data_IF_207310643002
#
_entry.id   IF_207310643002
#
_cell.length_a   1.000
_cell.length_b   1.000
_cell.length_c   1.000
_cell.angle_alpha   90.00
_cell.angle_beta   90.00
_cell.angle_gamma   90.00
#
_symmetry.space_group_name_H-M   'P 1'
#
loop_
_entity.id
_entity.type
_entity.pdbx_description
1 polymer ?
#
# COMPACT_ATOMS: atom_id res chain seq x y z
N UNK A 1 -21.19 -14.63 1.82
CA UNK A 1 -20.11 -14.25 2.20
C UNK A 1 -18.88 -13.69 1.31
N UNK A 2 -18.40 -14.25 0.62
CA UNK A 2 -17.56 -14.38 -0.70
C UNK A 2 -18.16 -12.83 -1.46
N UNK A 3 -19.38 -12.99 -1.67
CA UNK A 3 -20.02 -11.76 -2.31
C UNK A 3 -19.44 -9.91 -2.08
N UNK A 4 -19.65 -10.27 -0.40
CA UNK A 4 -19.95 -8.81 0.15
C UNK A 4 -18.23 -8.17 0.21
N UNK A 5 -17.45 -9.20 0.60
CA UNK A 5 -15.69 -8.82 0.80
C UNK A 5 -15.67 -8.27 -0.89
N UNK A 6 -15.79 -9.52 -1.87
CA UNK A 6 -15.39 -8.91 -3.24
C UNK A 6 -16.36 -7.30 -3.97
N UNK A 7 -17.52 -7.13 -3.16
CA UNK A 7 -18.02 -5.69 -3.42
C UNK A 7 -18.21 -4.89 -2.42
N UNK A 8 -17.27 -4.93 -1.26
CA UNK A 8 -16.93 -3.71 -0.35
C UNK A 8 -15.36 -3.71 -1.70
N UNK A 9 -14.56 -4.45 -1.65
CA UNK A 9 -13.18 -4.22 -2.59
C UNK A 9 -13.71 -3.95 -3.98
N UNK A 10 -14.44 -4.04 -4.58
CA UNK A 10 -14.70 -3.58 -6.21
C UNK A 10 -15.51 -2.04 -5.79
N UNK A 11 -16.14 -1.87 -4.72
CA UNK A 11 -17.44 -0.94 -4.23
C UNK A 11 -16.21 0.38 -3.87
N UNK A 12 -15.46 0.33 -3.35
CA UNK A 12 -14.23 0.89 -2.59
C UNK A 12 -13.64 1.76 -3.84
N UNK A 13 -13.22 0.58 -4.89
CA UNK A 13 -12.66 0.81 -5.96
C UNK A 13 -13.31 1.81 -7.07
N UNK A 14 -14.56 1.81 -7.13
CA UNK A 14 -15.27 2.41 -8.16
C UNK A 14 -15.52 4.36 -7.52
N UNK A 15 -15.20 4.46 -6.17
CA UNK A 15 -14.77 5.34 -6.26
C UNK A 15 -12.99 6.37 -6.00
N UNK A 16 -12.17 5.44 -5.87
CA UNK A 16 -10.97 5.22 -6.24
C UNK A 16 -10.57 6.04 -7.43
N UNK A 17 -10.82 5.02 -8.53
CA UNK A 17 -10.60 6.07 -10.03
C UNK A 17 -11.29 6.65 -10.68
N UNK A 18 -11.34 7.58 -11.29
CA UNK A 18 -12.06 8.50 -12.09
C UNK A 18 -12.04 8.42 -13.62
N UNK A 19 -10.09 8.36 -13.51
CA UNK A 19 -10.54 8.89 -15.09
C UNK A 19 -9.75 8.25 -16.31
N UNK A 20 -9.16 6.85 -16.39
CA UNK A 20 -8.07 6.39 -17.34
C UNK A 20 -8.98 4.73 -17.05
N UNK A 21 -9.63 4.02 -18.50
CA UNK A 21 -9.50 2.61 -18.24
C UNK A 21 -8.75 1.57 -18.34
N UNK A 22 -7.59 2.09 -18.92
CA UNK A 22 -6.17 1.27 -18.69
C UNK A 22 -6.17 1.48 -17.10
N UNK A 23 -6.00 2.52 -16.38
CA UNK A 23 -5.94 1.83 -15.23
C UNK A 23 -6.77 1.05 -14.12
N UNK A 24 -8.14 1.33 -14.63
CA UNK A 24 -8.78 0.15 -14.01
C UNK A 24 -8.80 -1.12 -13.93
N UNK A 25 -8.40 -1.60 -15.62
CA UNK A 25 -8.23 -3.00 -16.12
C UNK A 25 -6.85 -3.42 -15.13
N UNK A 26 -5.74 -2.77 -15.03
CA UNK A 26 -4.74 -3.07 -14.63
C UNK A 26 -5.06 -3.30 -12.84
N UNK A 27 -5.86 -2.88 -12.31
CA UNK A 27 -6.02 -2.28 -10.82
C UNK A 27 -7.30 -3.69 -10.75
N UNK A 28 -7.74 -4.40 -11.08
CA UNK A 28 -8.73 -5.04 -11.24
C UNK A 28 -7.75 -6.17 -11.68
N UNK A 29 -7.04 -6.28 -12.32
CA UNK A 29 -6.47 -7.47 -12.45
C UNK A 29 -5.35 -7.48 -11.26
N UNK A 30 -4.75 -6.66 -10.49
CA UNK A 30 -4.21 -6.80 -9.79
C UNK A 30 -4.97 -7.23 -7.94
N UNK A 31 -6.22 -6.39 -8.22
CA UNK A 31 -6.86 -7.25 -7.51
C UNK A 31 -6.88 -8.46 -7.14
N UNK A 32 -7.56 -8.68 -8.72
CA UNK A 32 -7.89 -10.45 -8.87
C UNK A 32 -6.60 -11.49 -8.31
N UNK A 33 -5.18 -10.92 -8.43
CA UNK A 33 -4.16 -11.59 -8.02
C UNK A 33 -4.45 -11.39 -6.47
N UNK A 34 -4.35 -10.58 -6.34
CA UNK A 34 -4.25 -10.79 -4.62
C UNK A 34 -5.38 -11.54 -3.91
N UNK A 35 -6.69 -11.64 -4.40
CA UNK A 35 -7.45 -12.67 -4.37
C UNK A 35 -7.67 -13.86 -3.92
N UNK A 36 -6.54 -14.28 -6.08
CA UNK A 36 -6.27 -15.55 -5.75
C UNK A 36 -4.88 -16.08 -4.58
N UNK A 37 -4.23 -14.66 -4.51
CA UNK A 37 -3.11 -15.53 -3.40
C UNK A 37 -3.74 -15.78 -1.94
N UNK A 38 -4.87 -14.57 -1.44
CA UNK A 38 -5.90 -15.25 -0.64
C UNK A 38 -6.10 -16.24 -0.35
N UNK A 39 -6.88 -16.61 -1.65
CA UNK A 39 -7.75 -18.30 -1.89
C UNK A 39 -6.61 -19.33 -1.86
N UNK A 40 -5.57 -19.33 -2.26
CA UNK A 40 -4.66 -20.48 -2.35
C UNK A 40 -4.08 -20.41 -0.82
N UNK A 41 -3.94 -19.18 -0.18
CA UNK A 41 -3.12 -19.30 1.48
C UNK A 41 -4.59 -19.59 2.83
N UNK A 42 -5.80 -20.12 2.16
CA UNK A 42 -6.82 -20.48 3.05
C UNK A 42 -6.10 -21.75 4.27
N UNK A 43 -5.89 -21.15 5.40
CA UNK A 43 -5.54 -22.68 6.26
C UNK A 43 -6.41 -23.89 6.41
N UNK A 44 -5.68 -25.19 6.38
CA UNK A 44 -7.19 -26.14 7.20
C UNK A 44 -7.57 -25.22 8.57
N UNK A 45 -8.49 -25.46 8.52
CA UNK A 45 -9.35 -24.88 9.86
C UNK A 45 -8.93 -25.43 10.72
N UNK A 46 -7.81 -26.35 11.02
CA UNK A 46 -7.52 -27.18 12.28
C UNK A 46 -6.11 -26.79 12.82
N UNK A 47 -5.38 -26.01 11.43
CA UNK A 47 -3.90 -25.36 12.02
C UNK A 47 -3.72 -23.84 12.73
N UNK A 48 -3.54 -24.45 14.10
CA UNK A 48 -3.76 -23.35 14.82
C UNK A 48 -2.46 -22.47 14.33
N UNK A 49 -2.36 -21.17 14.32
CA UNK A 49 -1.55 -20.00 14.44
C UNK A 49 -0.25 -20.28 13.66
N UNK A 50 -0.13 -19.61 12.50
CA UNK A 50 1.16 -18.84 12.22
C UNK A 50 0.74 -17.78 12.20
N UNK A 51 1.29 -16.81 13.02
CA UNK A 51 1.69 -15.17 13.00
C UNK A 51 2.40 -14.33 11.36
N UNK A 52 2.70 -15.09 10.42
CA UNK A 52 3.47 -15.14 9.32
C UNK A 52 3.07 -15.34 8.18
N UNK A 53 3.38 -14.81 7.12
CA UNK A 53 3.03 -15.46 5.69
C UNK A 53 3.86 -16.49 5.56
N UNK A 54 3.60 -17.55 5.06
CA UNK A 54 4.28 -18.32 4.10
C UNK A 54 5.51 -17.86 3.52
N UNK A 55 6.81 -18.21 3.13
CA UNK A 55 7.34 -17.84 1.83
C UNK A 55 6.88 -18.02 0.73
N UNK A 56 6.24 -18.86 0.49
CA UNK A 56 5.54 -19.25 -0.68
C UNK A 56 4.43 -18.19 -1.21
N UNK A 57 3.70 -17.69 -0.52
CA UNK A 57 2.27 -16.26 -0.29
C UNK A 57 3.87 -15.18 -0.51
N UNK A 58 4.89 -14.77 0.52
CA UNK A 58 5.58 -13.85 0.64
C UNK A 58 5.98 -13.15 -1.12
N UNK A 59 6.83 -14.59 -2.10
CA UNK A 59 6.93 -14.58 -3.25
C UNK A 59 6.09 -14.58 -4.30
N UNK A 60 4.67 -14.76 -4.10
CA UNK A 60 3.76 -14.48 -5.14
C UNK A 60 3.01 -12.79 -4.89
N UNK A 61 3.11 -12.47 -3.38
CA UNK A 61 3.30 -10.99 -3.55
C UNK A 61 4.17 -9.96 -3.82
N UNK A 62 5.03 -10.60 -3.58
CA UNK A 62 6.37 -9.84 -4.56
C UNK A 62 6.70 -10.04 -5.94
N UNK A 63 5.86 -10.74 -7.01
CA UNK A 63 5.47 -11.03 -8.01
C UNK A 63 4.26 -10.15 -8.36
N UNK A 64 3.94 -9.24 -7.65
CA UNK A 64 2.85 -8.49 -8.13
C UNK A 64 3.43 -7.45 -8.77
N UNK A 65 4.76 -6.91 -8.97
CA UNK A 65 5.77 -5.51 -9.18
C UNK A 65 4.83 -4.37 -8.76
N UNK A 66 4.71 -4.06 -7.73
CA UNK A 66 4.23 -2.76 -6.99
C UNK A 66 4.87 -1.46 -7.38
N UNK A 67 6.23 -2.15 -7.40
CA UNK A 67 6.95 -1.35 -7.59
C UNK A 67 7.05 -0.18 -9.16
N UNK A 68 6.36 -0.97 -10.03
CA UNK A 68 5.67 -0.38 -10.80
C UNK A 68 4.46 0.93 -11.59
N UNK A 69 3.94 0.51 -10.47
CA UNK A 69 3.10 1.12 -10.02
C UNK A 69 2.83 2.79 -9.69
N UNK A 70 2.20 3.98 -9.84
CA UNK A 70 2.59 5.55 -9.24
C UNK A 70 2.11 5.63 -8.24
N UNK A 71 3.04 6.66 -7.52
CA UNK A 71 2.25 6.91 -6.00
C UNK A 71 0.89 6.95 -5.55
N UNK A 72 0.51 7.52 -6.66
CA UNK A 72 -1.41 7.74 -6.66
C UNK A 72 -2.07 5.93 -6.59
N UNK A 73 -1.32 5.27 -7.71
CA UNK A 73 -1.58 3.40 -7.77
C UNK A 73 -1.61 2.99 -6.81
N UNK A 74 0.21 3.55 -5.96
CA UNK A 74 -0.14 2.38 -4.77
C UNK A 74 -0.57 3.04 -3.26
N UNK A 75 -0.85 3.96 -3.23
CA UNK A 75 -1.75 5.08 -2.60
C UNK A 75 -3.32 4.41 -2.58
N UNK A 76 -4.07 3.77 -3.45
CA UNK A 76 -5.59 3.74 -3.74
C UNK A 76 -5.39 2.20 -3.52
N UNK A 77 -4.27 1.03 -4.17
CA UNK A 77 -4.40 0.01 -3.72
C UNK A 77 -3.86 -0.22 -2.34
N UNK A 78 -3.16 0.40 -1.31
CA UNK A 78 -3.14 0.43 -0.10
C UNK A 78 -4.31 0.33 0.87
N UNK A 79 -4.77 1.41 0.69
CA UNK A 79 -6.56 2.10 0.91
C UNK A 79 -7.40 0.56 0.89
N UNK A 80 -7.59 0.39 -0.60
CA UNK A 80 -8.15 -1.04 -0.74
C UNK A 80 -8.04 -2.03 0.36
N UNK A 81 -6.79 -2.46 0.02
CA UNK A 81 -5.91 -3.33 0.86
C UNK A 81 -6.65 -3.26 2.42
N UNK A 82 -6.13 -2.40 3.05
CA UNK A 82 -6.36 -1.37 3.86
C UNK A 82 -8.08 -2.12 4.74
N UNK A 83 -9.04 -1.52 3.88
CA UNK A 83 -10.29 -2.07 3.76
C UNK A 83 -10.63 -3.38 4.03
N UNK A 84 -10.17 -4.39 3.01
CA UNK A 84 -10.40 -5.36 3.28
C UNK A 84 -9.38 -6.43 4.05
N UNK A 85 -9.13 -5.87 5.12
CA UNK A 85 -8.36 -6.84 6.20
C UNK A 85 -9.60 -5.98 7.46
N UNK A 86 -10.41 -5.94 7.26
CA UNK A 86 -11.60 -5.30 8.40
C UNK A 86 -12.57 -5.66 8.79
N UNK A 87 -12.88 -7.05 8.58
CA UNK A 87 -13.81 -7.94 8.83
C UNK A 87 -13.14 -9.37 9.71
N UNK A 88 -12.79 -8.68 11.18
CA UNK A 88 -12.50 -9.88 11.65
C UNK A 88 -13.73 -10.96 12.46
N UNK A 89 -13.25 -11.99 11.39
CA UNK A 89 -13.95 -13.30 11.56
C UNK A 89 -13.08 -14.16 12.16
N UNK A 90 -12.87 -14.92 13.17
CA UNK A 90 -11.77 -15.72 13.63
C UNK A 90 -11.27 -16.85 13.39
N UNK A 91 -11.98 -17.26 12.01
CA UNK A 91 -11.65 -18.31 10.82
C UNK A 91 -10.58 -17.50 9.45
N UNK A 92 -10.41 -16.25 9.56
CA UNK A 92 -9.57 -15.79 8.17
C UNK A 92 -8.32 -14.67 8.87
N UNK A 93 -7.70 -15.16 9.83
CA UNK A 93 -6.41 -14.57 10.39
C UNK A 93 -5.65 -14.04 9.16
N UNK A 94 -5.60 -15.11 8.75
CA UNK A 94 -4.32 -15.46 7.24
C UNK A 94 -4.61 -14.48 6.71
N UNK A 95 -5.40 -13.84 5.74
CA UNK A 95 -6.62 -13.32 4.64
C UNK A 95 -5.67 -11.67 5.25
N UNK A 96 -6.05 -11.82 6.11
CA UNK A 96 -5.59 -10.22 7.06
C UNK A 96 -3.81 -9.86 7.12
N UNK A 97 -3.13 -10.92 6.78
CA UNK A 97 -1.92 -10.94 6.94
C UNK A 97 -1.66 -10.73 5.34
N UNK A 98 -2.20 -11.31 4.45
CA UNK A 98 -1.60 -10.89 3.31
C UNK A 98 -2.05 -9.44 2.38
N UNK A 99 -3.22 -8.92 2.86
CA UNK A 99 -4.19 -7.48 2.57
C UNK A 99 -3.25 -6.37 3.59
N UNK A 100 -2.68 -7.13 4.70
CA UNK A 100 -2.02 -6.20 5.74
C UNK A 100 -0.21 -5.86 5.31
N UNK A 101 0.41 -7.15 4.72
CA UNK A 101 1.40 -6.89 3.90
C UNK A 101 1.69 -6.41 2.44
N UNK A 102 0.26 -6.66 1.39
CA UNK A 102 0.24 -5.58 0.50
C UNK A 102 0.66 -4.43 0.73
N UNK A 103 -0.51 -3.97 2.20
CA UNK A 103 -0.90 -2.52 2.15
C UNK A 103 0.67 -1.92 2.87
N UNK A 104 1.18 -2.60 3.68
CA UNK A 104 2.39 -1.90 4.32
C UNK A 104 3.46 -2.13 2.71
N UNK A 105 3.63 -3.01 2.26
CA UNK A 105 4.42 -2.72 1.08
C UNK A 105 4.21 -1.64 0.08
N UNK A 106 3.09 -1.09 -0.52
CA UNK A 106 2.34 0.10 -0.90
C UNK A 106 3.23 1.15 -0.16
N UNK A 107 3.21 1.59 1.01
CA UNK A 107 3.40 2.29 2.30
C UNK A 107 4.96 2.81 2.23
N UNK A 108 5.97 1.08 2.13
CA UNK A 108 7.14 1.51 1.96
C UNK A 108 7.55 1.94 0.73
N UNK A 109 6.79 1.42 -0.61
CA UNK A 109 7.56 2.14 -1.59
C UNK A 109 7.18 3.70 -2.06
N UNK A 110 6.15 3.86 -1.55
CA UNK A 110 5.99 5.50 -1.29
C UNK A 110 6.48 5.93 -0.59
N UNK A 111 7.12 5.57 0.44
CA UNK A 111 8.34 6.30 1.74
C UNK A 111 9.48 6.40 0.78
N UNK A 112 10.01 5.41 -0.19
CA UNK A 112 11.65 5.51 -0.70
C UNK A 112 11.44 6.42 -1.81
N UNK A 113 10.46 6.81 -2.58
CA UNK A 113 10.33 7.54 -3.81
C UNK A 113 10.98 8.99 -3.96
N UNK A 114 11.55 9.56 -4.68
CA UNK A 114 11.43 10.68 -4.88
C UNK A 114 9.89 11.28 -5.45
N UNK A 115 9.30 12.23 -5.00
CA UNK A 115 8.59 13.67 -5.49
C UNK A 115 7.53 13.98 -4.10
N UNK A 116 7.03 14.95 -4.77
CA UNK A 116 6.43 16.34 -4.04
C UNK A 116 5.28 15.47 -3.04
N UNK A 117 4.81 14.54 -4.01
CA UNK A 117 2.79 13.93 -3.46
C UNK A 117 3.02 12.83 -3.04
N UNK A 118 4.22 12.74 -2.63
CA UNK A 118 4.63 10.81 -1.58
C UNK A 118 4.36 11.08 -0.08
N UNK A 119 5.09 12.24 0.14
CA UNK A 119 4.45 12.54 1.80
C UNK A 119 2.76 12.81 2.14
N UNK A 120 2.24 14.04 1.25
CA UNK A 120 0.84 13.69 0.92
C UNK A 120 0.38 12.47 1.10
N UNK A 121 0.66 11.38 0.60
CA UNK A 121 -0.12 10.13 0.16
C UNK A 121 0.11 9.43 1.72
N UNK A 122 1.49 9.86 2.16
CA UNK A 122 1.83 9.06 3.47
C UNK A 122 0.90 9.50 5.10
N UNK A 123 0.61 10.55 4.77
CA UNK A 123 -0.04 11.86 5.61
C UNK A 123 -1.37 10.91 5.12
N UNK A 124 -2.54 10.56 4.68
CA UNK A 124 -3.21 10.59 3.86
C UNK A 124 -3.70 9.02 4.45
N UNK A 125 -2.70 7.89 4.43
CA UNK A 125 -2.34 6.54 5.13
C UNK A 125 -2.56 7.11 5.98
N UNK A 126 -1.84 7.48 6.60
CA UNK A 126 -1.58 7.80 8.21
C UNK A 126 -2.63 8.36 8.93
N UNK A 127 -3.80 8.88 8.34
CA UNK A 127 -4.96 9.46 8.86
C UNK A 127 -5.96 8.27 9.03
N UNK A 128 -5.81 7.46 8.29
CA UNK A 128 -6.96 6.25 7.82
C UNK A 128 -6.28 5.14 8.18
N UNK A 129 -5.29 5.26 8.44
CA UNK A 129 -4.62 3.28 9.47
C UNK A 129 -3.88 3.68 10.59
N UNK A 130 -3.04 4.95 10.77
CA UNK A 130 -2.37 4.91 11.68
C UNK A 130 -2.43 5.43 13.48
N UNK A 131 -4.01 5.38 13.36
CA UNK A 131 -4.63 5.54 15.23
C UNK A 131 -3.99 4.73 15.94
N UNK A 132 -3.69 3.35 15.74
CA UNK A 132 -2.96 2.56 16.56
C UNK A 132 -1.68 3.40 16.78
N UNK A 133 -0.98 3.27 18.15
CA UNK A 133 0.60 3.58 18.55
C UNK A 133 1.37 2.92 17.80
N UNK A 134 1.49 1.98 17.61
CA UNK A 134 2.66 1.20 16.11
C UNK A 134 2.59 1.39 14.84
N UNK A 135 1.74 1.36 14.41
CA UNK A 135 1.90 1.78 12.88
C UNK A 135 1.83 3.59 12.88
N UNK A 136 1.22 4.01 13.66
CA UNK A 136 1.40 5.62 13.69
C UNK A 136 2.64 6.18 13.85
N UNK A 137 3.52 5.73 14.76
CA UNK A 137 4.56 6.11 15.06
C UNK A 137 5.75 5.50 13.29
N UNK A 138 5.06 4.85 13.29
CA UNK A 138 5.98 3.93 11.34
C UNK A 138 5.86 4.69 10.93
N UNK A 139 4.34 5.66 10.67
CA UNK A 139 3.97 6.58 9.60
C UNK A 139 4.39 7.87 9.85
N UNK A 140 4.68 8.09 11.31
CA UNK A 140 5.88 9.32 11.84
C UNK A 140 7.38 9.39 10.83
N UNK A 141 7.84 8.44 11.07
CA UNK A 141 9.43 7.71 10.63
C UNK A 141 9.28 8.10 9.16
N UNK A 142 8.35 7.48 8.37
CA UNK A 142 8.23 7.43 6.84
C UNK A 142 8.08 8.85 6.45
N UNK A 143 7.27 9.75 6.88
CA UNK A 143 6.91 10.68 6.54
C UNK A 143 8.14 11.74 6.69
N UNK A 144 8.78 11.72 7.71
CA UNK A 144 9.94 12.35 7.82
C UNK A 144 10.70 12.14 7.20
N UNK A 145 11.49 10.94 7.05
CA UNK A 145 12.14 10.36 5.85
C UNK A 145 11.89 10.83 4.42
N UNK A 146 10.41 11.20 3.77
CA UNK A 146 9.93 11.42 2.39
C UNK A 146 10.13 12.85 2.22
N UNK A 147 9.91 13.92 3.45
CA UNK A 147 10.24 15.38 3.91
C UNK A 147 11.84 15.94 3.40
N UNK A 148 12.60 14.63 4.76
CA UNK A 148 14.17 14.70 4.20
C UNK A 148 14.63 14.57 2.91
N UNK A 149 14.32 13.49 2.02
CA UNK A 149 14.49 12.92 0.51
C UNK A 149 14.02 14.39 -0.35
N UNK A 150 13.23 15.11 -0.44
CA UNK A 150 12.40 16.15 -0.71
C UNK A 150 13.53 17.26 -0.49
N UNK A 151 13.98 17.72 0.40
CA UNK A 151 14.89 18.95 1.32
C UNK A 151 16.14 18.27 0.43
N UNK A 152 16.60 17.39 0.16
CA UNK A 152 17.78 16.82 -0.29
C UNK A 152 17.66 17.26 -1.86
N UNK A 153 16.54 16.82 -2.51
CA UNK A 153 16.33 17.47 -4.23
C UNK A 153 16.45 19.00 -4.45
N UNK A 154 15.70 19.36 -3.26
CA UNK A 154 15.50 21.15 -3.60
C UNK A 154 16.99 21.53 -3.19
N UNK A 155 17.77 21.06 -2.92
CA UNK A 155 19.56 21.51 -2.48
C UNK A 155 19.97 21.32 -4.12
N UNK A 156 19.80 20.01 -4.60
CA UNK A 156 21.02 19.65 -5.64
C UNK A 156 20.37 20.21 -6.74
N UNK A 157 19.26 21.24 -6.87
CA UNK A 157 18.53 21.86 -7.89
C UNK A 157 18.79 23.16 -8.09
N UNK A 158 19.63 23.93 -7.27
CA UNK A 158 20.39 25.15 -7.14
C UNK A 158 21.45 25.49 -8.05
N UNK A 159 21.49 25.63 -9.00
CA UNK A 159 23.19 26.71 -9.49
C UNK A 159 23.17 27.89 -9.18
N UNK A 160 24.36 27.05 -8.34
CA UNK A 160 25.20 28.64 -7.91
C UNK A 160 25.73 29.73 -8.76
N UNK A 161 24.60 30.55 -8.17
CA UNK A 161 24.59 32.05 -9.00
C UNK A 161 25.91 32.39 -8.20
N UNK A 162 26.76 32.22 -8.71
CA UNK A 162 28.33 32.92 -8.32
C UNK A 162 28.11 34.26 -8.64
N UNK A 163 27.87 35.47 -7.88
CA UNK A 163 27.72 36.89 -7.98
C UNK A 163 29.09 37.35 -8.14
N UNK A 164 29.66 37.28 -9.20
CA UNK A 164 30.30 37.99 -9.51
C UNK A 164 29.95 39.51 -9.76
N UNK A 165 30.48 40.24 -8.32
CA UNK A 165 30.72 41.51 -8.11
C UNK A 165 31.89 42.28 -8.97
N UNK A 166 32.13 43.19 -10.37
CA UNK A 166 32.69 43.97 -10.28
C UNK A 166 32.14 45.58 -11.05
#
# INVERSE_FOLDING_TARGET
MRTLAFLLFLGGTAFAYPDKEHDIRQFITLQSKILEIVEEHQPDPFEKGSSNLNKTVQKKIEGLHLEKLSSEQLYRLGVACSVASCPQTAGHQNCDLVFDDVCWRCVRIIATRHGSDNAHYLNRMKALFGTDGGPSLQFTELIASQEKLQSEQDRGGQPATRSESK
#
